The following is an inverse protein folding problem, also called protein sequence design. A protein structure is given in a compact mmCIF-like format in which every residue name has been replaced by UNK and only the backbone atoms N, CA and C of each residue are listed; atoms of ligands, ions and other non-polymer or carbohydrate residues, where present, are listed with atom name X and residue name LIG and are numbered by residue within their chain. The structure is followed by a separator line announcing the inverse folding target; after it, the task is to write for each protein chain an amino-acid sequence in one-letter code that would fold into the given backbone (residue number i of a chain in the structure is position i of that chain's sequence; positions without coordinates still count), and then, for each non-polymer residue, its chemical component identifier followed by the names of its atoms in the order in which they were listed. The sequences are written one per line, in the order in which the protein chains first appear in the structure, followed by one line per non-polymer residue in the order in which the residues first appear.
data_IF_144999525173
#
_entry.id   IF_144999525173
#
_cell.length_a   1.000
_cell.length_b   1.000
_cell.length_c   1.000
_cell.angle_alpha   90.00
_cell.angle_beta   90.00
_cell.angle_gamma   90.00
#
_symmetry.space_group_name_H-M   'P 1'
#
loop_
_entity.id
_entity.type
_entity.pdbx_description
1 polymer ?
#
# COMPACT_ATOMS: atom_id res chain seq x y z
N UNK A 1 -35.47 -27.19 -5.01
CA UNK A 1 -34.33 -27.17 -5.93
C UNK A 1 -33.91 -28.26 -6.49
N UNK A 2 -34.52 -29.61 -6.43
CA UNK A 2 -34.17 -30.66 -6.69
C UNK A 2 -35.63 -31.29 -7.93
N UNK A 3 -36.76 -30.29 -7.60
CA UNK A 3 -38.01 -30.37 -8.79
C UNK A 3 -37.81 -29.47 -9.89
N UNK A 4 -36.81 -28.66 -9.92
CA UNK A 4 -36.12 -27.56 -11.15
C UNK A 4 -34.93 -27.73 -11.84
N UNK A 5 -34.22 -28.65 -11.06
CA UNK A 5 -32.87 -28.63 -11.88
C UNK A 5 -32.22 -30.27 -11.17
N UNK A 6 -30.96 -30.80 -12.01
CA UNK A 6 -30.81 -32.25 -11.83
C UNK A 6 -29.48 -32.14 -10.70
N UNK A 7 -29.35 -31.25 -9.75
CA UNK A 7 -28.91 -31.01 -8.58
C UNK A 7 -28.64 -32.47 -7.83
N UNK A 8 -27.33 -33.32 -7.32
CA UNK A 8 -27.05 -34.27 -7.16
C UNK A 8 -26.71 -35.37 -8.36
N UNK A 9 -27.18 -35.06 -9.69
CA UNK A 9 -26.45 -36.08 -10.65
C UNK A 9 -25.11 -35.32 -11.16
N UNK A 10 -23.61 -36.47 -10.85
CA UNK A 10 -22.73 -35.79 -11.49
C UNK A 10 -21.73 -36.55 -12.25
N UNK A 11 -21.27 -36.23 -13.35
CA UNK A 11 -20.16 -37.11 -14.39
C UNK A 11 -19.08 -37.61 -13.47
N UNK A 12 -18.94 -38.52 -12.87
CA UNK A 12 -17.66 -38.98 -12.33
C UNK A 12 -16.71 -39.43 -13.06
N UNK A 13 -15.61 -38.75 -13.50
CA UNK A 13 -14.03 -39.19 -14.00
C UNK A 13 -13.20 -39.35 -13.28
N UNK A 14 -12.29 -40.21 -13.39
CA UNK A 14 -11.24 -40.49 -12.85
C UNK A 14 -9.79 -39.72 -13.45
N UNK A 15 -9.25 -39.11 -12.35
CA UNK A 15 -8.06 -38.18 -12.85
C UNK A 15 -7.32 -38.52 -13.66
N UNK A 16 -7.35 -40.06 -13.89
CA UNK A 16 -6.12 -40.84 -15.00
C UNK A 16 -6.94 -40.47 -16.64
N UNK A 17 -7.96 -39.77 -16.48
CA UNK A 17 -8.99 -39.92 -17.60
C UNK A 17 -8.76 -38.53 -18.20
N UNK A 18 -8.34 -37.47 -17.40
CA UNK A 18 -8.81 -36.39 -17.83
C UNK A 18 -7.42 -35.61 -18.74
N UNK A 19 -7.88 -35.09 -19.54
CA UNK A 19 -6.47 -34.72 -20.12
C UNK A 19 -5.48 -33.14 -19.63
N UNK A 20 -4.27 -33.21 -19.74
CA UNK A 20 -3.21 -32.74 -18.89
C UNK A 20 -3.88 -30.90 -19.38
N UNK A 21 -3.76 -30.91 -20.59
CA UNK A 21 -4.65 -29.54 -20.95
C UNK A 21 -5.77 -29.24 -20.59
N UNK A 22 -6.44 -29.50 -19.72
CA UNK A 22 -7.98 -29.57 -19.63
C UNK A 22 -7.96 -28.86 -18.17
N UNK A 23 -8.81 -27.71 -17.87
CA UNK A 23 -9.61 -27.09 -16.85
C UNK A 23 -9.66 -27.65 -15.95
N UNK A 24 -9.23 -27.44 -14.64
CA UNK A 24 -9.25 -28.19 -13.37
C UNK A 24 -10.04 -26.86 -12.03
N UNK A 25 -10.97 -27.47 -11.78
CA UNK A 25 -11.51 -25.65 -10.90
C UNK A 25 -11.21 -26.99 -9.27
N UNK A 26 -11.14 -25.71 -8.13
CA UNK A 26 -11.21 -26.60 -7.06
C UNK A 26 -11.55 -25.21 -6.43
N UNK A 27 -12.10 -25.57 -4.85
CA UNK A 27 -12.39 -24.50 -4.23
C UNK A 27 -11.66 -23.02 -3.80
N UNK A 28 -10.48 -23.22 -3.72
CA UNK A 28 -9.29 -22.23 -3.62
C UNK A 28 -9.10 -21.17 -4.84
N UNK A 29 -9.80 -21.47 -5.91
CA UNK A 29 -9.67 -21.16 -7.14
C UNK A 29 -10.90 -20.17 -7.37
N UNK A 30 -12.15 -20.30 -6.37
CA UNK A 30 -12.96 -19.54 -6.52
C UNK A 30 -13.27 -18.37 -5.59
N UNK A 31 -13.32 -17.44 -5.69
CA UNK A 31 -13.55 -15.72 -4.40
C UNK A 31 -14.69 -16.28 -3.30
N UNK A 32 -14.53 -15.62 -2.51
CA UNK A 32 -15.45 -15.78 -1.41
C UNK A 32 -16.33 -14.79 -1.15
N UNK A 33 -17.64 -15.29 -1.23
CA UNK A 33 -19.31 -14.63 -1.81
C UNK A 33 -19.27 -13.78 -3.28
N UNK A 34 -18.62 -13.94 -3.96
CA UNK A 34 -18.65 -13.77 -5.52
C UNK A 34 -18.66 -15.24 -6.56
N UNK A 35 -18.31 -14.64 -7.63
CA UNK A 35 -18.91 -15.53 -8.57
C UNK A 35 -17.91 -15.61 -9.73
N UNK A 36 -16.39 -14.82 -8.71
CA UNK A 36 -15.42 -15.12 -9.51
C UNK A 36 -14.36 -15.61 -9.40
N UNK A 37 -13.40 -16.31 -10.53
CA UNK A 37 -12.43 -17.12 -10.20
C UNK A 37 -11.35 -16.25 -10.59
N UNK A 38 -10.47 -16.65 -9.43
CA UNK A 38 -8.99 -16.17 -9.23
C UNK A 38 -7.97 -16.28 -10.58
N UNK A 39 -8.50 -17.78 -10.53
CA UNK A 39 -6.98 -18.43 -11.94
C UNK A 39 -7.96 -19.49 -12.94
N UNK A 40 -7.66 -19.75 -13.81
CA UNK A 40 -7.81 -20.72 -14.69
C UNK A 40 -6.18 -21.86 -14.89
N UNK A 41 -6.44 -23.01 -14.28
CA UNK A 41 -5.28 -23.98 -13.81
C UNK A 41 -5.94 -24.92 -14.30
N UNK A 42 -4.70 -25.77 -15.16
CA UNK A 42 -5.01 -26.93 -16.31
C UNK A 42 -4.78 -27.73 -15.41
N UNK A 43 -4.60 -29.33 -15.67
CA UNK A 43 -4.21 -30.39 -14.99
C UNK A 43 -2.87 -30.49 -14.81
N UNK A 44 -2.00 -30.23 -15.72
CA UNK A 44 -0.73 -30.15 -15.71
C UNK A 44 0.42 -29.25 -14.88
N UNK A 45 -0.61 -28.32 -14.10
CA UNK A 45 -0.27 -26.80 -13.45
C UNK A 45 -0.89 -26.97 -11.85
N UNK A 46 -1.49 -28.38 -11.86
CA UNK A 46 -1.65 -28.81 -10.53
C UNK A 46 -1.35 -30.03 -9.79
N UNK A 47 -0.68 -30.58 -9.15
CA UNK A 47 -1.52 -31.94 -8.54
C UNK A 47 -2.69 -32.75 -7.75
N UNK A 48 -3.28 -33.46 -8.94
CA UNK A 48 -4.42 -33.82 -8.30
C UNK A 48 -4.66 -34.94 -8.21
N UNK A 49 -5.49 -35.71 -7.10
CA UNK A 49 -5.62 -37.20 -7.19
C UNK A 49 -7.18 -37.86 -6.85
N UNK A 50 -7.64 -38.76 -7.27
CA UNK A 50 -9.17 -39.07 -7.08
C UNK A 50 -10.00 -39.24 -7.90
N UNK A 51 -11.04 -38.52 -7.86
CA UNK A 51 -12.43 -38.62 -8.77
C UNK A 51 -12.68 -36.76 -9.07
N UNK A 52 -13.13 -36.53 -9.94
CA UNK A 52 -13.38 -35.24 -10.48
C UNK A 52 -14.96 -35.07 -10.65
N UNK A 53 -15.77 -34.46 -10.79
CA UNK A 53 -16.90 -34.08 -11.49
C UNK A 53 -16.75 -33.64 -12.72
N UNK A 54 -17.10 -33.79 -14.20
CA UNK A 54 -17.06 -33.13 -15.07
C UNK A 54 -18.05 -32.23 -15.09
N UNK A 55 -18.18 -31.10 -15.89
CA UNK A 55 -19.45 -29.96 -15.93
C UNK A 55 -18.60 -29.66 -17.80
N UNK A 56 -19.88 -28.58 -18.01
CA UNK A 56 -19.86 -27.94 -19.16
C UNK A 56 -20.37 -26.00 -19.26
N UNK A 57 -20.01 -25.84 -19.95
CA UNK A 57 -20.17 -24.59 -19.95
C UNK A 57 -21.58 -24.18 -19.97
N UNK A 58 -22.13 -22.85 -18.77
CA UNK A 58 -23.47 -22.63 -18.49
C UNK A 58 -23.77 -23.25 -17.51
N UNK A 59 -22.98 -24.67 -17.13
CA UNK A 59 -23.85 -25.05 -15.97
C UNK A 59 -23.42 -24.16 -14.37
N UNK A 60 -24.37 -24.21 -13.56
CA UNK A 60 -24.50 -23.94 -12.15
C UNK A 60 -23.16 -24.72 -11.32
N UNK A 61 -22.12 -24.26 -10.93
CA UNK A 61 -21.22 -24.87 -9.77
C UNK A 61 -21.34 -24.26 -8.56
N UNK A 62 -21.54 -24.92 -7.44
CA UNK A 62 -22.50 -25.04 -6.26
C UNK A 62 -21.20 -25.38 -5.20
N UNK A 63 -20.79 -24.92 -4.08
CA UNK A 63 -20.03 -25.27 -3.38
C UNK A 63 -20.66 -26.13 -1.93
N UNK A 64 -20.65 -27.41 -1.76
CA UNK A 64 -21.84 -28.01 -0.95
C UNK A 64 -20.92 -28.24 0.39
N UNK A 65 -19.90 -27.87 0.22
CA UNK A 65 -18.64 -27.89 1.69
C UNK A 65 -18.52 -26.11 2.20
N UNK A 66 -18.85 -25.64 3.11
CA UNK A 66 -18.31 -24.44 3.93
C UNK A 66 -19.46 -23.28 3.48
N UNK A 67 -20.77 -23.41 2.91
CA UNK A 67 -21.51 -22.60 2.28
C UNK A 67 -22.01 -21.98 2.61
N UNK A 68 -21.16 -21.25 3.77
CA UNK A 68 -20.86 -19.56 4.56
C UNK A 68 -19.63 -19.10 3.74
N UNK A 69 -18.82 -19.54 2.68
CA UNK A 69 -17.93 -19.07 1.92
C UNK A 69 -18.44 -18.81 0.22
N UNK A 70 -19.74 -19.08 0.06
CA UNK A 70 -20.80 -18.53 -0.57
C UNK A 70 -19.72 -18.76 -2.04
N UNK A 71 -19.62 -19.87 -2.75
CA UNK A 71 -19.06 -19.84 -3.50
C UNK A 71 -19.66 -20.26 -4.81
N UNK A 72 -20.37 -19.85 -5.78
CA UNK A 72 -21.40 -20.39 -6.39
C UNK A 72 -21.13 -19.62 -7.70
N UNK A 73 -21.44 -20.12 -9.00
CA UNK A 73 -20.79 -19.56 -10.41
C UNK A 73 -21.66 -20.53 -11.47
N UNK A 74 -21.59 -19.47 -12.62
CA UNK A 74 -22.16 -20.07 -13.76
C UNK A 74 -20.51 -20.74 -14.36
N UNK A 75 -20.87 -21.69 -14.90
CA UNK A 75 -19.25 -22.39 -15.47
C UNK A 75 -19.22 -21.42 -16.97
N UNK A 76 -18.15 -20.68 -17.14
CA UNK A 76 -18.04 -20.05 -18.03
C UNK A 76 -17.62 -20.36 -19.66
N UNK A 77 -16.89 -21.85 -19.26
CA UNK A 77 -16.37 -22.69 -19.90
C UNK A 77 -16.43 -24.03 -19.14
N UNK A 78 -16.13 -25.06 -20.16
CA UNK A 78 -16.32 -26.82 -19.69
C UNK A 78 -14.86 -27.14 -19.15
N UNK A 79 -14.84 -28.18 -18.42
CA UNK A 79 -13.99 -28.57 -17.57
C UNK A 79 -14.20 -29.46 -16.09
N UNK A 80 -13.06 -29.72 -14.80
CA UNK A 80 -13.69 -30.40 -14.36
C UNK A 80 -13.34 -30.32 -12.74
N UNK A 81 -14.47 -30.05 -12.09
CA UNK A 81 -14.36 -29.40 -10.89
C UNK A 81 -14.26 -30.64 -9.40
N UNK A 82 -13.93 -30.08 -8.48
CA UNK A 82 -13.69 -31.25 -7.09
C UNK A 82 -15.32 -31.98 -6.56
N UNK A 83 -15.04 -33.19 -5.99
CA UNK A 83 -16.54 -33.23 -5.98
C UNK A 83 -16.97 -32.65 -4.55
N UNK A 84 -16.51 -31.72 -4.02
CA UNK A 84 -17.30 -30.80 -3.45
C UNK A 84 -17.87 -29.91 -3.82
N UNK A 85 -17.74 -29.51 -5.27
CA UNK A 85 -18.18 -28.27 -6.20
C UNK A 85 -19.81 -29.52 -6.94
N UNK A 86 -20.73 -29.21 -6.73
CA UNK A 86 -22.02 -29.34 -7.72
C UNK A 86 -21.90 -29.33 -8.65
N UNK A 87 -21.99 -29.68 -10.00
CA UNK A 87 -22.34 -29.08 -11.46
C UNK A 87 -23.54 -29.42 -11.38
N UNK A 88 -24.66 -28.35 -11.80
CA UNK A 88 -25.89 -29.03 -12.43
C UNK A 88 -26.62 -27.73 -13.72
N UNK A 89 -27.43 -28.09 -14.00
CA UNK A 89 -28.64 -27.45 -14.92
C UNK A 89 -29.98 -27.16 -14.15
N UNK A 90 -30.62 -26.17 -14.45
CA UNK A 90 -32.03 -26.16 -14.39
C UNK A 90 -32.82 -26.47 -15.35
N UNK A 91 -34.36 -27.15 -15.18
CA UNK A 91 -34.84 -27.55 -16.25
C UNK A 91 -36.26 -26.35 -16.51
N UNK A 92 -36.32 -26.29 -18.02
CA UNK A 92 -37.51 -25.96 -18.15
C UNK A 92 -37.59 -23.74 -18.23
N UNK A 93 -38.24 -23.24 -18.35
CA UNK A 93 -38.10 -21.88 -18.27
C UNK A 93 -37.34 -21.20 -17.17
N UNK A 94 -36.28 -22.02 -16.43
CA UNK A 94 -35.39 -21.51 -15.35
C UNK A 94 -34.23 -20.81 -15.86
N UNK A 95 -33.73 -19.95 -15.53
CA UNK A 95 -31.87 -19.23 -15.79
C UNK A 95 -30.97 -19.62 -14.91
N UNK A 96 -30.22 -20.33 -15.46
CA UNK A 96 -29.13 -20.60 -14.57
C UNK A 96 -28.39 -19.27 -13.53
N UNK A 97 -28.38 -18.26 -14.35
CA UNK A 97 -27.69 -16.80 -13.55
C UNK A 97 -28.96 -16.58 -12.76
N UNK A 98 -29.94 -16.51 -12.97
CA UNK A 98 -30.97 -16.28 -11.92
C UNK A 98 -30.55 -17.20 -10.67
N UNK A 99 -30.84 -18.54 -11.05
CA UNK A 99 -30.80 -19.39 -10.12
C UNK A 99 -29.35 -19.18 -9.02
N UNK A 100 -28.13 -18.85 -9.65
CA UNK A 100 -26.91 -18.69 -9.19
C UNK A 100 -27.05 -17.47 -8.44
N UNK A 101 -27.89 -16.36 -8.41
CA UNK A 101 -27.87 -15.29 -7.73
C UNK A 101 -28.87 -15.40 -6.94
N UNK A 102 -29.82 -16.74 -6.49
CA UNK A 102 -30.54 -16.95 -5.20
C UNK A 102 -29.88 -17.57 -4.73
N UNK A 103 -29.21 -18.76 -5.14
CA UNK A 103 -28.51 -19.42 -4.63
C UNK A 103 -26.79 -18.51 -3.43
N UNK A 104 -26.42 -17.61 -3.90
CA UNK A 104 -25.62 -16.30 -3.41
C UNK A 104 -26.07 -15.67 -2.29
N UNK A 105 -27.10 -15.55 -2.24
CA UNK A 105 -28.45 -14.41 -1.54
C UNK A 105 -27.98 -15.09 -0.38
N UNK A 106 -28.45 -13.72 0.90
CA UNK A 106 -28.66 -14.15 2.19
C UNK A 106 -29.90 -15.17 2.51
N UNK A 107 -31.34 -15.11 1.74
CA UNK A 107 -31.88 -15.74 1.84
C UNK A 107 -31.53 -17.22 2.16
N UNK A 108 -30.59 -17.77 0.80
CA UNK A 108 -30.50 -19.30 0.61
C UNK A 108 -29.46 -20.03 1.63
N UNK A 109 -28.37 -18.73 1.63
CA UNK A 109 -27.61 -19.21 2.13
C UNK A 109 -27.84 -19.40 3.90
N UNK A 110 -28.50 -18.34 4.60
CA UNK A 110 -29.42 -18.79 5.87
C UNK A 110 -29.66 -19.63 5.89
N UNK A 111 -31.12 -20.59 4.84
CA UNK A 111 -31.25 -22.16 4.80
C UNK A 111 -30.03 -22.50 4.79
N UNK A 112 -28.88 -22.78 4.06
CA UNK A 112 -27.73 -23.71 4.14
C UNK A 112 -26.81 -23.77 5.43
N UNK A 113 -27.24 -22.46 6.34
CA UNK A 113 -26.41 -22.69 7.63
C UNK A 113 -27.41 -23.35 8.25
N UNK A 114 -28.38 -23.35 8.66
CA UNK A 114 -29.39 -24.06 9.61
C UNK A 114 -29.67 -25.78 9.44
N UNK A 115 -29.55 -26.33 7.99
CA UNK A 115 -29.31 -27.61 7.28
C UNK A 115 -28.25 -27.83 7.35
N UNK A 116 -27.11 -27.37 7.57
CA UNK A 116 -25.60 -28.14 7.24
C UNK A 116 -25.04 -28.77 8.58
N UNK A 117 -24.51 -29.91 8.10
CA UNK A 117 -23.99 -30.55 9.31
C UNK A 117 -22.52 -30.57 9.36
N UNK A 118 -22.06 -30.98 10.46
CA UNK A 118 -20.48 -31.52 10.09
C UNK A 118 -20.06 -30.09 11.34
N UNK A 119 -19.07 -29.80 11.69
CA UNK A 119 -18.28 -28.80 13.04
C UNK A 119 -17.39 -27.97 12.64
N UNK A 120 -16.32 -28.62 12.07
CA UNK A 120 -15.25 -28.10 11.45
C UNK A 120 -15.29 -27.79 9.88
N UNK A 121 -16.02 -28.50 9.38
CA UNK A 121 -16.52 -28.53 7.66
C UNK A 121 -17.70 -28.72 7.40
N UNK A 122 -18.74 -27.76 7.39
CA UNK A 122 -20.06 -28.05 7.37
C UNK A 122 -20.70 -28.25 5.94
N UNK A 123 -21.08 -29.48 5.84
CA UNK A 123 -21.48 -29.59 4.02
C UNK A 123 -23.29 -29.65 4.67
N UNK A 124 -23.32 -29.46 2.88
CA UNK A 124 -24.85 -29.54 2.60
C UNK A 124 -25.33 -30.71 1.84
N UNK A 125 -26.00 -31.79 2.49
CA UNK A 125 -26.64 -32.83 1.82
C UNK A 125 -27.35 -32.91 0.58
N UNK A 126 -27.49 -33.65 -0.06
CA UNK A 126 -27.84 -33.69 -1.45
C UNK A 126 -29.56 -33.51 -1.09
N UNK A 127 -29.99 -34.34 -0.31
CA UNK A 127 -31.28 -34.05 0.43
C UNK A 127 -31.42 -33.03 0.70
N UNK A 128 -30.70 -32.29 1.48
CA UNK A 128 -31.12 -30.70 2.08
C UNK A 128 -31.43 -30.16 1.18
N UNK A 129 -30.65 -29.70 0.22
CA UNK A 129 -30.00 -28.98 -0.91
C UNK A 129 -31.58 -29.49 -1.95
N UNK A 130 -31.56 -30.68 -1.85
CA UNK A 130 -33.14 -30.72 -3.02
C UNK A 130 -34.33 -29.79 -2.38
N UNK A 131 -34.49 -29.64 -1.17
CA UNK A 131 -35.30 -29.14 -0.13
C UNK A 131 -35.61 -27.68 -0.41
N UNK A 132 -34.25 -27.35 -0.39
CA UNK A 132 -34.08 -25.83 -0.90
C UNK A 132 -34.96 -25.34 -1.52
N UNK A 133 -35.71 -23.98 -0.79
CA UNK A 133 -37.13 -23.13 -1.57
C UNK A 133 -36.33 -22.61 -2.63
N UNK A 134 -36.61 -22.21 -3.46
CA UNK A 134 -36.11 -21.41 -4.91
C UNK A 134 -37.49 -19.95 -5.15
N UNK A 135 -37.31 -19.12 -5.20
CA UNK A 135 -38.28 -18.36 -5.86
C UNK A 135 -38.47 -18.32 -7.53
N UNK A 136 -39.72 -18.59 -7.62
CA UNK A 136 -39.99 -18.70 -9.17
C UNK A 136 -40.75 -17.43 -9.80
N UNK A 137 -40.29 -16.79 -10.73
CA UNK A 137 -40.61 -15.76 -10.85
C UNK A 137 -40.78 -16.62 -12.78
N UNK A 138 -41.64 -15.19 -13.33
CA UNK A 138 -41.74 -15.73 -15.04
C UNK A 138 -40.62 -15.21 -15.75
N UNK A 139 -40.59 -16.30 -16.82
CA UNK A 139 -38.54 -16.02 -17.41
C UNK A 139 -38.21 -14.58 -18.00
N UNK A 140 -39.38 -13.97 -18.14
CA UNK A 140 -39.21 -12.19 -18.38
C UNK A 140 -38.68 -11.73 -17.07
N UNK A 141 -38.91 -11.91 -15.47
CA UNK A 141 -39.13 -11.41 -14.64
C UNK A 141 -37.12 -12.13 -14.34
N UNK A 142 -37.05 -12.94 -14.59
CA UNK A 142 -35.63 -13.61 -13.98
C UNK A 142 -34.72 -12.75 -15.14
N UNK A 143 -35.09 -12.89 -16.24
CA UNK A 143 -33.97 -12.13 -17.15
C UNK A 143 -34.01 -10.31 -16.86
N UNK A 144 -35.07 -9.97 -16.00
CA UNK A 144 -34.90 -8.48 -15.70
C UNK A 144 -34.27 -8.17 -14.28
N UNK A 145 -34.35 -9.45 -13.62
CA UNK A 145 -33.37 -9.00 -12.52
C UNK A 145 -32.16 -9.17 -12.37
N UNK A 146 -31.91 -10.36 -13.48
CA UNK A 146 -30.46 -10.86 -13.61
C UNK A 146 -29.70 -9.62 -14.15
N UNK A 147 -30.20 -9.02 -15.59
CA UNK A 147 -29.74 -7.52 -16.29
C UNK A 147 -29.52 -6.45 -15.29
N UNK A 148 -30.42 -6.41 -14.17
CA UNK A 148 -30.59 -5.48 -13.12
C UNK A 148 -29.14 -5.26 -12.33
N UNK A 149 -29.16 -7.08 -11.80
CA UNK A 149 -28.25 -7.30 -11.05
C UNK A 149 -26.45 -6.69 -11.50
N UNK A 150 -26.71 -7.50 -13.02
CA UNK A 150 -25.14 -7.29 -13.58
C UNK A 150 -25.14 -6.01 -14.16
N UNK A 151 -25.98 -4.86 -14.60
CA UNK A 151 -25.76 -3.70 -14.21
C UNK A 151 -25.53 -2.71 -12.83
N UNK A 152 -25.88 -3.47 -11.77
CA UNK A 152 -25.60 -2.61 -11.14
C UNK A 152 -23.72 -3.21 -10.27
N UNK A 153 -23.82 -4.11 -10.40
CA UNK A 153 -22.21 -4.85 -9.87
C UNK A 153 -21.40 -4.50 -11.46
N UNK A 154 -21.78 -4.47 -12.43
CA UNK A 154 -20.69 -3.58 -13.26
C UNK A 154 -20.14 -1.85 -13.00
N UNK A 155 -21.49 -1.34 -12.37
CA UNK A 155 -21.37 0.07 -12.06
C UNK A 155 -20.54 -0.24 -10.71
N UNK A 156 -20.73 -0.94 -10.01
CA UNK A 156 -19.65 -1.48 -8.60
C UNK A 156 -18.30 -1.17 -9.29
N UNK A 157 -17.65 -2.37 -10.29
CA UNK A 157 -16.37 -2.28 -10.47
C UNK A 157 -15.88 -1.16 -10.91
N UNK A 158 -16.97 -0.85 -11.96
CA UNK A 158 -16.89 0.95 -12.37
C UNK A 158 -15.90 1.84 -11.43
N UNK A 159 -17.09 1.88 -10.04
CA UNK A 159 -16.26 3.34 -9.43
C UNK A 159 -15.05 2.52 -8.68
N UNK A 160 -15.43 1.42 -8.17
CA UNK A 160 -13.45 0.51 -7.92
C UNK A 160 -12.76 1.04 -8.36
N UNK A 161 -12.65 0.74 -9.76
CA UNK A 161 -11.70 1.20 -10.83
C UNK A 161 -11.61 2.54 -10.56
N UNK A 162 -12.49 3.86 -10.64
CA UNK A 162 -12.12 5.11 -10.72
C UNK A 162 -11.39 4.96 -9.61
N UNK A 163 -11.94 4.51 -8.40
CA UNK A 163 -10.97 4.73 -6.82
C UNK A 163 -9.42 4.78 -7.13
N UNK A 164 -9.41 3.41 -7.51
CA UNK A 164 -7.85 3.08 -7.64
C UNK A 164 -7.32 4.15 -8.73
N UNK A 165 -7.91 4.09 -9.44
CA UNK A 165 -7.09 4.94 -10.68
C UNK A 165 -6.75 6.84 -9.85
N UNK A 166 -7.63 7.21 -9.44
CA UNK A 166 -7.31 8.58 -8.48
C UNK A 166 -6.62 8.10 -7.46
N UNK A 167 -6.70 7.30 -6.44
CA UNK A 167 -5.19 7.05 -5.79
C UNK A 167 -3.79 6.45 -6.22
N UNK A 168 -4.05 6.42 -7.43
CA UNK A 168 -2.83 6.05 -8.69
C UNK A 168 -2.44 7.92 -8.76
N UNK A 169 -3.51 8.32 -9.23
CA UNK A 169 -2.88 9.65 -10.03
C UNK A 169 -2.53 10.83 -8.66
N UNK A 170 -3.36 10.42 -7.41
CA UNK A 170 -2.69 11.79 -6.46
C UNK A 170 -1.04 11.27 -6.24
N UNK A 171 -0.54 9.97 -5.91
CA UNK A 171 0.36 9.40 -5.54
C UNK A 171 1.57 10.25 -6.60
N UNK A 172 1.22 10.16 -8.19
CA UNK A 172 1.29 11.30 -8.99
C UNK A 172 2.00 11.75 -9.04
N UNK A 173 1.17 12.89 -8.85
CA UNK A 173 0.88 14.30 -8.71
C UNK A 173 1.65 14.84 -7.54
N UNK A 174 1.72 13.90 -6.24
CA UNK A 174 2.61 14.42 -5.38
C UNK A 174 4.25 14.36 -5.37
N UNK A 175 4.64 12.91 -6.15
CA UNK A 175 6.23 12.71 -6.31
C UNK A 175 6.28 13.90 -7.57
N UNK A 176 5.41 14.29 -8.70
CA UNK A 176 5.28 15.26 -9.64
C UNK A 176 5.58 16.79 -9.17
N UNK A 177 5.06 17.30 -8.15
CA UNK A 177 5.12 18.15 -7.50
C UNK A 177 6.45 18.51 -6.64
N UNK A 178 6.93 17.52 -6.03
CA UNK A 178 8.45 17.33 -5.07
C UNK A 178 9.81 17.37 -6.56
N UNK A 179 9.64 16.62 -7.31
CA UNK A 179 10.26 16.91 -8.88
C UNK A 179 10.00 18.52 -8.90
N UNK A 180 9.14 19.05 -9.59
CA UNK A 180 9.32 20.42 -9.84
C UNK A 180 9.35 21.14 -8.43
N UNK A 181 9.27 20.91 -7.41
CA UNK A 181 9.48 21.79 -6.28
C UNK A 181 11.48 21.96 -6.38
N UNK A 182 11.85 21.30 -6.58
CA UNK A 182 13.17 20.51 -6.09
C UNK A 182 14.14 21.57 -7.36
N UNK A 183 13.45 21.33 -8.60
CA UNK A 183 14.28 21.73 -9.52
C UNK A 183 13.53 23.31 -10.07
N UNK A 184 12.83 24.33 -8.47
CA UNK A 184 13.10 25.34 -9.28
C UNK A 184 11.76 25.74 -10.06
N UNK A 185 10.87 24.49 -10.18
CA UNK A 185 9.36 24.81 -11.31
C UNK A 185 8.48 24.96 -11.01
N UNK A 186 8.41 24.93 -9.37
CA UNK A 186 7.27 24.62 -8.80
C UNK A 186 6.50 26.34 -8.56
N UNK A 187 7.77 27.16 -8.28
CA UNK A 187 7.14 28.71 -8.01
C UNK A 187 7.70 29.46 -8.71
N UNK A 188 7.60 30.97 -9.20
CA UNK A 188 8.05 32.01 -10.13
C UNK A 188 9.08 32.55 -9.60
N UNK A 189 9.95 32.38 -10.24
CA UNK A 189 11.55 32.86 -9.75
C UNK A 189 11.39 34.58 -9.14
N UNK A 190 12.19 35.31 -7.95
CA UNK A 190 12.03 36.24 -8.08
C UNK A 190 13.14 36.88 -7.94
N UNK A 191 13.60 37.76 -9.10
CA UNK A 191 15.69 38.48 -9.38
C UNK A 191 15.63 39.21 -8.35
N UNK A 192 14.89 39.34 -7.23
CA UNK A 192 15.00 40.30 -5.99
C UNK A 192 15.72 39.37 -4.84
N UNK A 193 15.30 38.28 -4.70
CA UNK A 193 15.96 37.56 -3.66
C UNK A 193 17.57 37.52 -3.32
N UNK A 194 17.69 37.64 -2.60
CA UNK A 194 18.49 37.27 -2.13
C UNK A 194 19.93 36.36 -2.25
N UNK A 195 20.86 36.49 -3.33
CA UNK A 195 21.49 35.82 -4.11
C UNK A 195 22.67 34.37 -3.01
N UNK A 196 22.12 33.44 -3.62
CA UNK A 196 22.83 31.79 -2.94
C UNK A 196 24.14 32.40 -2.18
N UNK A 197 24.86 32.75 -3.21
CA UNK A 197 26.15 33.32 -3.37
C UNK A 197 26.35 33.99 -1.54
N UNK A 198 25.65 34.81 -1.19
CA UNK A 198 25.70 35.40 0.23
C UNK A 198 25.58 34.20 1.49
N UNK A 199 24.84 33.70 1.51
CA UNK A 199 24.67 32.64 1.95
C UNK A 199 25.70 31.38 2.21
N UNK A 200 26.12 30.96 1.08
CA UNK A 200 27.95 30.10 0.91
C UNK A 200 28.56 30.88 1.83
N UNK A 201 28.67 32.37 1.32
CA UNK A 201 30.08 32.73 1.67
C UNK A 201 29.81 33.08 3.60
N UNK A 202 28.82 33.08 4.04
CA UNK A 202 28.60 33.21 5.84
C UNK A 202 29.17 31.98 6.35
N UNK A 203 29.33 30.52 5.32
CA UNK A 203 29.76 29.35 5.97
C UNK A 203 31.28 29.62 5.97
N UNK A 204 31.45 29.86 4.77
CA UNK A 204 32.98 29.40 3.96
C UNK A 204 33.21 30.77 3.14
N UNK A 205 33.94 31.20 3.74
CA UNK A 205 34.35 32.55 2.72
C UNK A 205 35.29 32.00 1.66
N UNK A 206 35.71 31.04 1.53
CA UNK A 206 36.25 30.05 0.40
C UNK A 206 35.47 29.59 -0.15
N UNK A 207 33.95 29.30 -0.11
CA UNK A 207 33.38 28.66 -0.87
C UNK A 207 33.72 28.72 -2.15
N UNK A 208 33.35 27.93 -3.36
CA UNK A 208 33.72 28.18 -4.94
C UNK A 208 31.51 28.12 -5.15
N UNK A 209 31.67 29.35 -5.91
CA UNK A 209 30.68 28.99 -6.31
C UNK A 209 31.04 28.70 -7.72
N UNK A 210 30.24 27.41 -7.52
CA UNK A 210 29.87 26.15 -8.88
C UNK A 210 28.65 27.14 -9.90
N UNK A 211 29.57 27.76 -10.93
CA UNK A 211 28.86 28.16 -11.98
C UNK A 211 27.59 27.23 -12.62
N UNK A 212 28.00 26.05 -12.43
CA UNK A 212 27.25 24.97 -13.59
C UNK A 212 25.70 25.15 -13.26
N UNK A 213 24.94 26.19 -13.65
CA UNK A 213 23.57 26.50 -13.60
C UNK A 213 22.82 26.05 -14.50
N UNK A 214 23.30 24.44 -15.48
CA UNK A 214 22.53 24.09 -16.54
C UNK A 214 21.29 23.51 -15.94
N UNK A 215 20.77 23.31 -15.09
CA UNK A 215 20.00 22.10 -14.59
C UNK A 215 19.13 22.91 -13.72
N UNK A 216 19.77 24.32 -13.29
CA UNK A 216 18.26 25.01 -11.97
C UNK A 216 18.12 26.45 -12.70
N UNK A 217 17.16 27.24 -12.02
CA UNK A 217 16.73 28.43 -11.96
C UNK A 217 18.20 29.27 -11.88
N UNK A 218 17.90 30.76 -12.60
CA UNK A 218 18.99 31.89 -11.91
C UNK A 218 18.54 31.84 -10.54
N UNK A 219 19.99 32.01 -9.62
CA UNK A 219 19.80 32.57 -8.28
C UNK A 219 20.06 30.99 -7.62
N UNK A 220 20.00 29.79 -7.97
CA UNK A 220 20.00 28.65 -7.23
C UNK A 220 21.66 28.53 -7.54
N UNK A 221 22.13 27.47 -6.59
CA UNK A 221 23.19 26.29 -6.32
C UNK A 221 22.94 25.33 -6.19
N UNK A 222 24.45 24.13 -6.51
CA UNK A 222 24.21 22.86 -5.84
C UNK A 222 25.13 23.32 -4.39
N UNK A 223 25.00 22.32 -4.02
CA UNK A 223 26.10 21.77 -2.72
C UNK A 223 25.56 20.57 -1.80
N UNK A 224 26.74 20.26 -1.02
CA UNK A 224 26.62 19.00 0.11
C UNK A 224 25.60 18.99 1.05
N UNK A 225 25.14 18.15 2.06
CA UNK A 225 24.48 17.96 2.80
C UNK A 225 25.28 18.68 4.65
N UNK A 226 26.54 17.81 4.01
CA UNK A 226 27.33 18.35 5.19
C UNK A 226 27.86 19.66 5.08
N UNK A 227 27.84 20.44 4.08
CA UNK A 227 28.10 21.94 4.12
C UNK A 227 27.25 22.70 4.59
N UNK A 228 25.58 22.52 4.64
CA UNK A 228 24.97 23.18 5.18
C UNK A 228 24.64 23.23 6.63
N UNK A 229 24.50 21.41 6.85
CA UNK A 229 23.66 21.35 8.27
C UNK A 229 25.14 20.77 9.02
N UNK A 230 25.68 21.11 10.42
CA UNK A 230 26.01 20.08 11.10
C UNK A 230 25.82 18.90 11.59
N UNK A 231 26.57 18.17 11.35
CA UNK A 231 26.23 16.29 11.81
C UNK A 231 26.14 16.20 13.20
N UNK A 232 25.27 15.12 13.52
CA UNK A 232 25.73 14.39 14.96
C UNK A 232 25.00 13.21 15.08
N UNK A 233 25.45 12.02 14.77
CA UNK A 233 24.82 10.89 15.50
C UNK A 233 24.87 10.25 17.23
N UNK A 234 23.60 10.04 17.66
CA UNK A 234 23.35 9.83 18.70
C UNK A 234 24.58 8.60 19.59
N UNK A 235 23.76 8.46 20.63
CA UNK A 235 24.62 7.44 21.87
C UNK A 235 24.60 6.09 21.37
N UNK A 236 25.21 4.94 21.11
CA UNK A 236 24.94 3.76 21.00
C UNK A 236 24.75 3.00 22.67
N UNK A 237 23.92 1.55 22.85
CA UNK A 237 23.83 1.18 23.56
C UNK A 237 24.51 -0.08 24.06
N UNK A 238 25.56 0.43 24.28
CA UNK A 238 26.44 -0.83 25.19
C UNK A 238 26.72 -0.77 26.52
N UNK A 239 27.26 -2.32 27.13
CA UNK A 239 26.78 -2.92 28.20
C UNK A 239 28.03 -1.99 29.21
N UNK A 240 28.98 -1.06 28.43
CA UNK A 240 29.73 -0.38 29.49
C UNK A 240 28.96 1.05 29.43
N UNK A 241 28.01 1.34 29.17
CA UNK A 241 27.13 2.97 29.12
C UNK A 241 26.06 2.61 30.43
N UNK A 242 27.04 2.59 31.49
CA UNK A 242 26.24 2.80 32.88
C UNK A 242 26.12 3.93 33.55
N UNK A 243 27.19 5.04 33.17
CA UNK A 243 26.96 6.12 34.08
C UNK A 243 26.88 6.79 33.26
N UNK A 244 26.08 8.45 34.03
CA UNK A 244 25.78 10.00 33.57
C UNK A 244 23.92 9.87 33.93
N UNK A 245 23.41 10.89 33.29
CA UNK A 245 22.07 11.19 33.82
C UNK A 245 21.33 10.29 33.23
N UNK A 246 20.05 9.34 33.45
CA UNK A 246 19.22 8.83 32.93
C UNK A 246 18.57 9.77 31.97
N UNK A 247 18.57 9.56 30.67
CA UNK A 247 17.65 10.58 29.68
C UNK A 247 16.81 9.92 28.66
N UNK A 248 15.45 10.40 28.25
CA UNK A 248 14.48 9.61 27.64
C UNK A 248 15.54 9.96 26.35
N UNK A 249 15.32 8.86 25.01
CA UNK A 249 16.29 8.82 23.86
C UNK A 249 15.28 8.61 22.41
N UNK A 250 14.88 8.83 21.67
CA UNK A 250 14.46 8.56 20.39
C UNK A 250 15.08 7.09 19.64
N UNK A 251 14.39 6.53 19.00
CA UNK A 251 15.38 5.14 18.63
C UNK A 251 14.45 5.50 16.84
N UNK A 252 15.44 4.70 15.57
CA UNK A 252 14.64 4.80 14.63
C UNK A 252 13.07 4.16 14.48
N UNK A 253 12.75 3.62 15.99
CA UNK A 253 10.72 2.91 15.90
C UNK A 253 9.91 4.39 16.12
N UNK A 254 10.78 5.50 16.87
CA UNK A 254 9.90 6.56 17.31
C UNK A 254 10.17 7.56 15.84
N UNK A 255 10.97 7.64 15.12
CA UNK A 255 10.61 8.39 13.93
C UNK A 255 10.42 8.41 13.00
N UNK A 256 8.93 8.81 12.25
CA UNK A 256 8.48 8.31 10.71
C UNK A 256 8.93 9.54 10.08
N UNK A 257 8.24 9.59 8.67
CA UNK A 257 8.03 10.88 7.80
C UNK A 257 7.11 11.87 8.09
N UNK A 258 8.05 13.28 8.80
CA UNK A 258 7.31 14.22 9.48
C UNK A 258 6.57 14.09 10.61
N UNK A 259 6.71 12.49 11.38
CA UNK A 259 5.97 12.45 12.90
C UNK A 259 6.99 11.54 13.67
N UNK A 260 6.28 12.12 15.05
CA UNK A 260 7.29 10.92 16.28
C UNK A 260 5.47 9.89 16.92
N UNK A 261 6.21 8.57 17.11
CA UNK A 261 6.11 8.00 18.13
C UNK A 261 6.96 7.93 19.21
N UNK A 262 5.76 8.58 20.37
CA UNK A 262 6.36 8.53 21.51
C UNK A 262 5.86 7.14 22.63
N UNK A 263 4.73 6.64 22.04
CA UNK A 263 4.43 5.41 22.66
C UNK A 263 5.29 4.58 23.72
N UNK A 264 6.50 4.38 23.06
CA UNK A 264 7.53 3.54 23.65
C UNK A 264 8.85 4.22 23.82
N UNK A 265 8.79 5.31 24.79
CA UNK A 265 9.97 5.90 25.25
C UNK A 265 11.37 5.00 26.13
N UNK A 266 12.06 4.72 25.19
CA UNK A 266 13.82 3.81 25.95
C UNK A 266 14.44 5.09 27.12
N UNK A 267 14.87 4.56 28.07
CA UNK A 267 16.02 5.62 28.89
C UNK A 267 17.39 5.30 28.45
N UNK A 268 18.41 6.02 28.91
CA UNK A 268 19.86 5.10 28.73
C UNK A 268 20.52 6.71 29.81
N UNK A 269 21.52 6.19 30.17
CA UNK A 269 22.47 7.50 31.02
C UNK A 269 23.44 7.98 30.05
N UNK A 270 22.90 9.60 30.08
CA UNK A 270 24.15 10.36 29.20
C UNK A 270 25.05 10.82 30.46
N UNK A 271 26.30 10.80 29.84
CA UNK A 271 27.80 11.52 30.39
C UNK A 271 27.13 13.44 29.89
N UNK A 272 27.75 14.38 31.00
CA UNK A 272 27.65 15.96 30.39
C UNK A 272 28.37 16.00 28.75
N UNK A 273 29.18 15.50 28.79
CA UNK A 273 29.71 15.73 27.28
C UNK A 273 29.78 14.56 26.42
N UNK A 274 28.51 14.20 26.47
CA UNK A 274 27.71 13.51 25.75
C UNK A 274 26.97 14.14 25.30
N UNK A 275 26.32 14.46 25.56
CA UNK A 275 24.77 15.45 25.80
C UNK A 275 24.85 16.62 24.45
N UNK A 276 26.13 17.45 24.40
CA UNK A 276 25.75 18.24 22.88
C UNK A 276 25.67 17.67 22.05
N UNK A 277 26.15 16.03 21.34
CA UNK A 277 26.03 15.66 20.39
C UNK A 277 25.03 14.94 20.29
N UNK A 278 24.23 13.98 21.29
CA UNK A 278 23.13 13.77 21.38
C UNK A 278 21.75 14.57 21.32
N UNK A 279 21.62 15.59 21.90
CA UNK A 279 20.55 16.76 22.43
C UNK A 279 20.12 16.72 21.23
N UNK A 280 18.45 16.49 21.31
CA UNK A 280 18.41 17.35 19.60
C UNK A 280 17.18 18.55 20.51
N UNK A 281 17.71 19.63 19.25
CA UNK A 281 16.31 21.39 19.79
C UNK A 281 15.76 21.56 19.03
N UNK A 282 14.61 22.24 19.14
CA UNK A 282 13.74 22.82 17.88
C UNK A 282 14.43 23.26 16.82
N UNK A 283 13.92 22.87 15.59
CA UNK A 283 14.33 23.04 14.53
C UNK A 283 15.71 22.03 14.03
N UNK A 284 15.78 21.12 14.61
CA UNK A 284 16.74 20.19 14.10
C UNK A 284 15.83 19.57 13.00
N UNK A 285 16.46 18.58 12.37
CA UNK A 285 15.93 17.86 11.23
C UNK A 285 16.62 16.33 11.99
N UNK A 286 15.81 15.68 11.94
CA UNK A 286 16.46 14.08 12.60
C UNK A 286 16.27 13.16 10.54
N UNK A 287 17.22 12.26 10.88
CA UNK A 287 17.35 11.29 9.90
C UNK A 287 17.71 9.61 10.19
N UNK A 288 16.65 8.84 9.81
CA UNK A 288 17.35 7.55 10.22
C UNK A 288 17.60 6.78 9.11
N UNK A 289 18.71 5.92 9.96
CA UNK A 289 20.21 5.26 8.80
C UNK A 289 19.27 4.24 8.85
N UNK A 290 18.30 3.44 9.96
CA UNK A 290 18.09 2.10 9.46
C UNK A 290 16.96 1.85 9.94
N UNK A 291 16.00 0.55 9.56
CA UNK A 291 14.46 0.76 9.94
C UNK A 291 14.27 0.94 7.97
N UNK A 292 13.28 1.59 8.01
CA UNK A 292 13.18 2.24 6.52
C UNK A 292 13.73 3.63 6.55
N UNK A 293 14.95 3.38 5.73
CA UNK A 293 16.48 4.68 5.33
C UNK A 293 15.63 5.41 5.01
N UNK A 294 15.98 6.59 5.61
CA UNK A 294 15.80 7.94 5.08
C UNK A 294 14.63 8.61 5.41
N UNK A 295 13.88 8.28 6.48
CA UNK A 295 12.72 8.62 6.94
C UNK A 295 13.26 9.81 8.28
N UNK A 296 12.74 10.95 7.86
CA UNK A 296 12.81 12.17 8.84
C UNK A 296 11.79 12.69 8.85
N UNK A 297 12.22 13.25 10.20
CA UNK A 297 11.19 14.72 10.95
C UNK A 297 11.84 15.92 11.55
N UNK A 298 10.87 16.83 11.69
CA UNK A 298 11.45 17.92 11.99
C UNK A 298 11.58 18.33 13.45
N UNK A 299 12.06 18.13 14.63
CA UNK A 299 12.18 18.42 15.71
C UNK A 299 11.07 19.93 16.00
N UNK A 300 10.00 19.88 16.24
CA UNK A 300 8.83 21.10 16.58
C UNK A 300 8.51 21.22 17.71
N UNK A 301 9.10 20.02 19.16
CA UNK A 301 8.79 20.22 20.12
C UNK A 301 9.83 21.13 20.62
N UNK A 302 9.35 21.96 21.99
CA UNK A 302 9.81 23.35 22.71
C UNK A 302 10.39 22.34 24.22
N UNK A 303 11.37 21.26 23.82
CA UNK A 303 12.16 20.54 24.86
C UNK A 303 12.88 19.92 24.19
N UNK A 304 13.97 19.74 25.03
CA UNK A 304 15.03 18.70 24.20
C UNK A 304 14.79 17.39 24.78
N UNK A 305 15.44 16.52 23.73
CA UNK A 305 15.63 15.06 23.49
C UNK A 305 17.00 14.35 23.18
N UNK A 306 17.40 13.70 23.80
CA UNK A 306 18.66 13.06 23.15
C UNK A 306 18.26 11.71 21.81
N UNK A 307 18.65 11.26 21.26
CA UNK A 307 18.69 10.53 19.90
C UNK A 307 19.70 9.27 20.31
N UNK A 308 19.24 7.79 19.68
CA UNK A 308 20.11 7.01 19.68
C UNK A 308 21.47 6.80 17.80
N UNK A 309 22.15 6.00 18.57
CA UNK A 309 23.28 6.37 17.28
C UNK A 309 22.73 5.84 15.95
N UNK A 310 21.80 5.89 15.76
CA UNK A 310 21.02 5.07 14.25
C UNK A 310 19.81 6.16 13.59
N UNK A 311 19.70 7.18 14.52
CA UNK A 311 19.56 8.57 14.38
C UNK A 311 20.60 9.77 13.99
N UNK A 312 20.83 10.19 12.85
CA UNK A 312 21.25 11.80 12.29
C UNK A 312 20.77 13.18 12.81
N UNK A 313 20.77 13.95 13.69
CA UNK A 313 20.61 14.99 13.91
C UNK A 313 21.57 15.86 13.51
N UNK A 314 20.70 16.98 12.29
CA UNK A 314 21.49 17.51 11.27
C UNK A 314 20.35 18.99 11.72
N UNK A 315 21.32 19.92 12.45
CA UNK A 315 21.30 21.36 12.86
C UNK A 315 21.83 22.19 11.66
N UNK A 316 21.20 23.07 11.31
CA UNK A 316 21.36 24.17 10.33
C UNK A 316 22.26 24.89 10.73
N UNK A 317 23.67 25.14 9.36
CA UNK A 317 24.98 26.04 9.74
C UNK A 317 24.32 27.91 9.46
N UNK A 318 23.43 27.85 8.51
CA UNK A 318 22.96 28.67 8.12
C UNK A 318 21.61 29.07 8.42
N UNK A 319 20.67 30.19 7.99
CA UNK A 319 19.05 30.76 8.16
C UNK A 319 18.96 29.65 6.79
N UNK A 320 18.16 28.72 6.64
CA UNK A 320 17.32 27.93 5.52
C UNK A 320 16.43 27.55 6.16
N UNK A 321 15.50 27.10 5.34
CA UNK A 321 13.87 26.73 5.58
C UNK A 321 14.41 25.41 5.65
N UNK A 322 14.60 24.34 6.97
CA UNK A 322 14.23 22.76 7.40
C UNK A 322 14.00 22.09 6.55
N UNK A 323 12.45 22.60 6.63
CA UNK A 323 11.21 22.06 5.84
C UNK A 323 11.68 21.73 4.51
N UNK A 324 12.53 22.29 3.57
CA UNK A 324 12.69 22.38 2.22
C UNK A 324 13.52 21.31 2.17
N UNK A 325 14.64 21.26 3.00
CA UNK A 325 15.69 19.59 3.23
C UNK A 325 14.91 18.65 3.39
N UNK A 326 13.60 18.47 3.97
CA UNK A 326 12.98 17.60 4.45
C UNK A 326 12.40 17.03 3.35
N UNK A 327 11.61 17.93 2.26
CA UNK A 327 11.50 17.56 0.74
C UNK A 327 12.24 17.43 0.24
N UNK A 328 13.41 17.62 0.25
CA UNK A 328 14.45 16.74 -0.55
C UNK A 328 14.93 15.40 -0.45
N UNK A 329 14.65 15.05 1.22
CA UNK A 329 14.81 13.87 1.59
C UNK A 329 14.30 12.80 0.95
N UNK A 330 12.84 13.34 1.24
CA UNK A 330 11.65 12.88 0.64
C UNK A 330 11.27 12.42 -0.83
N UNK A 331 11.85 13.01 -1.62
CA UNK A 331 12.42 13.07 -3.14
C UNK A 331 12.87 12.25 -3.48
N UNK A 332 14.43 12.65 -2.55
CA UNK A 332 15.56 11.41 -3.40
C UNK A 332 15.14 9.95 -2.38
N UNK A 333 13.91 9.58 -1.60
CA UNK A 333 13.49 8.51 -1.08
C UNK A 333 12.44 7.91 -2.08
N UNK A 334 11.53 8.85 -2.38
CA UNK A 334 10.34 8.94 -3.41
C UNK A 334 10.71 7.78 -5.08
N UNK A 335 12.58 8.68 -5.02
CA UNK A 335 12.80 8.18 -6.58
C UNK A 335 14.41 7.07 -6.48
N UNK A 336 13.81 6.61 -4.81
CA UNK A 336 15.08 5.18 -5.06
C UNK A 336 16.51 6.03 -4.87
N UNK A 337 16.50 7.20 -4.79
CA UNK A 337 18.21 7.91 -4.62
C UNK A 337 18.61 7.47 -3.60
N UNK A 338 17.86 7.15 -2.39
CA UNK A 338 18.46 7.21 -1.19
C UNK A 338 17.71 5.57 -0.36
N UNK A 339 18.65 4.94 0.17
CA UNK A 339 17.91 3.47 0.90
C UNK A 339 18.24 2.44 0.45
N UNK A 340 19.43 2.07 -0.44
CA UNK A 340 20.07 0.66 -0.95
C UNK A 340 19.44 -0.59 -0.57
N UNK A 341 19.87 -1.53 -1.16
CA UNK A 341 20.21 -3.13 -1.26
C UNK A 341 20.93 -3.42 -2.64
N UNK A 342 21.03 -2.06 -3.08
CA UNK A 342 22.08 -2.43 -4.61
C UNK A 342 23.14 -1.66 -4.80
N UNK A 343 23.74 -1.95 -5.82
CA UNK A 343 25.28 -1.28 -6.57
C UNK A 343 25.35 0.18 -6.99
N UNK A 344 24.24 0.81 -7.49
CA UNK A 344 24.03 2.08 -6.84
C UNK A 344 23.31 3.10 -6.18
N UNK A 345 22.84 2.42 -5.15
CA UNK A 345 22.21 3.17 -4.09
C UNK A 345 22.87 3.55 -2.95
N UNK A 346 22.85 4.97 -2.41
CA UNK A 346 23.17 5.65 -1.40
C UNK A 346 22.88 4.95 0.19
N UNK A 347 23.57 3.97 0.55
CA UNK A 347 23.37 3.96 2.23
C UNK A 347 23.22 5.19 2.92
N UNK A 348 22.80 5.47 3.80
CA UNK A 348 22.46 6.31 4.66
C UNK A 348 23.78 6.31 5.86
N UNK A 349 24.70 6.03 5.48
CA UNK A 349 26.19 6.53 6.73
C UNK A 349 26.05 7.28 6.86
N UNK A 350 26.65 7.76 7.51
CA UNK A 350 27.20 9.29 8.10
C UNK A 350 27.55 10.26 6.72
N UNK A 351 28.97 9.39 6.32
CA UNK A 351 29.85 9.88 5.46
C UNK A 351 28.90 10.19 4.48
N UNK A 352 28.10 8.90 3.96
CA UNK A 352 27.16 9.03 2.59
C UNK A 352 25.84 10.21 2.70
N UNK A 353 25.48 10.28 3.89
CA UNK A 353 24.69 11.47 4.24
C UNK A 353 25.60 12.54 3.70
N UNK A 354 26.47 13.08 4.59
CA UNK A 354 27.35 14.32 4.34
C UNK A 354 27.93 14.87 2.48
N UNK A 355 27.82 13.59 1.58
CA UNK A 355 27.92 13.51 0.37
C UNK A 355 26.83 13.60 -0.30
N UNK A 356 25.24 14.30 -0.14
CA UNK A 356 24.34 14.06 -0.87
C UNK A 356 24.32 15.55 -1.12
N UNK A 357 23.87 15.65 -2.87
CA UNK A 357 24.17 16.69 -3.44
C UNK A 357 22.45 17.03 -3.18
N UNK A 358 22.72 18.65 -2.74
CA UNK A 358 21.39 19.43 -2.53
C UNK A 358 21.28 20.42 -3.29
N UNK A 359 19.76 20.75 -3.94
CA UNK A 359 19.54 21.92 -4.61
C UNK A 359 20.00 23.69 -3.24
N UNK A 360 20.40 24.51 -3.15
CA UNK A 360 20.31 25.72 -2.28
C UNK A 360 19.75 26.86 -3.27
N UNK A 361 17.91 27.36 -2.89
CA UNK A 361 17.84 27.70 -3.91
C UNK A 361 17.98 29.57 -2.48
N UNK A 362 17.63 30.81 -3.05
CA UNK A 362 17.43 31.57 -2.07
C UNK A 362 16.54 31.57 -1.14
N UNK A 363 16.95 31.67 -0.10
CA UNK A 363 16.17 31.88 1.27
C UNK A 363 14.60 32.24 1.25
N UNK A 364 14.67 33.57 0.69
CA UNK A 364 12.53 33.53 0.52
C UNK A 364 12.41 32.52 -0.74
N UNK A 365 12.78 32.02 -1.55
CA UNK A 365 12.21 31.18 -2.35
C UNK A 365 12.20 29.26 -1.51
N UNK A 366 13.02 28.90 -0.78
CA UNK A 366 12.84 28.03 -0.12
C UNK A 366 11.70 27.92 0.69
N UNK A 367 11.08 29.12 1.34
CA UNK A 367 9.60 29.52 2.38
C UNK A 367 8.55 29.30 1.07
N UNK A 368 8.91 29.90 -0.02
CA UNK A 368 7.48 30.17 -1.14
C UNK A 368 7.28 28.40 -1.59
N UNK A 369 8.36 27.92 -2.05
CA UNK A 369 8.17 26.73 -2.03
C UNK A 369 7.86 25.61 -1.40
N UNK A 370 7.95 25.47 -0.18
CA UNK A 370 7.65 24.65 1.05
C UNK A 370 5.89 25.24 1.32
N UNK A 371 5.30 26.28 1.10
CA UNK A 371 3.86 26.89 1.52
C UNK A 371 3.13 26.37 0.18
N UNK A 372 3.81 26.62 -0.74
CA UNK A 372 2.99 25.95 -2.05
C UNK A 372 3.31 24.25 -1.88
N UNK A 373 4.09 23.41 -1.54
CA UNK A 373 4.14 22.21 -1.14
C UNK A 373 2.96 21.69 -0.41
N UNK A 374 3.12 22.40 0.90
CA UNK A 374 1.98 22.27 1.60
C UNK A 374 0.54 22.29 1.16
N UNK A 375 0.59 23.51 0.71
CA UNK A 375 -1.05 23.71 -0.18
C UNK A 375 -1.13 22.23 -0.51
N UNK A 376 -0.70 22.26 -1.82
CA UNK A 376 -1.03 21.23 -2.63
C UNK A 376 -1.10 19.94 -2.22
N UNK A 377 -0.20 19.42 -1.20
CA UNK A 377 -0.25 18.16 -0.17
C UNK A 377 -2.03 18.29 0.60
N UNK A 378 -1.60 19.44 1.12
CA UNK A 378 -3.10 19.52 2.63
C UNK A 378 -4.25 19.23 0.81
N UNK A 379 -4.43 19.65 0.03
CA UNK A 379 -5.62 19.39 -1.01
C UNK A 379 -5.66 18.01 -1.43
N UNK A 380 -4.67 17.09 -2.26
CA UNK A 380 -4.22 15.98 -2.22
C UNK A 380 -4.85 15.09 -0.75
N UNK A 381 -4.60 15.37 0.20
CA UNK A 381 -4.98 14.69 1.54
C UNK A 381 -6.08 14.41 2.03
N UNK A 382 -6.99 16.02 1.44
CA UNK A 382 -8.41 15.81 1.90
C UNK A 382 -9.15 14.95 0.21
N UNK A 383 -8.60 15.04 -0.34
CA UNK A 383 -9.10 14.06 -1.32
C UNK A 383 -8.79 12.62 -1.11
N UNK A 384 -7.56 12.27 -0.82
CA UNK A 384 -7.20 10.41 -0.32
C UNK A 384 -8.36 10.54 0.89
N UNK A 385 -8.45 11.26 2.03
CA UNK A 385 -8.90 11.10 3.15
C UNK A 385 -10.61 10.57 3.06
N UNK A 386 -11.30 11.45 1.71
CA UNK A 386 -12.68 11.55 1.30
C UNK A 386 -12.95 10.26 0.31
N UNK A 387 -11.87 9.64 -0.12
CA UNK A 387 -11.97 8.05 -0.48
C UNK A 387 -12.00 6.95 0.40
N UNK A 388 -11.33 7.11 1.83
CA UNK A 388 -11.63 6.30 2.63
C UNK A 388 -12.75 5.55 3.13
N UNK A 389 -13.60 6.62 3.00
CA UNK A 389 -15.05 6.30 2.83
C UNK A 389 -16.25 5.77 2.23
#
# INVERSE_FOLDING_TARGET
MGEISNYGDSINVQVDRIKDNDWILELEDIEKDSANINQFLKKSERSISGVRHQFYTGEILYSKLRTYLNKVLVAPKEGYCTTELMSFNTYGVMSNKFVCHVLRSPYFLDYTLRCGYGVKMPRLSTADACKGMIPLPPLGEQQRIVAKIERWFSLIEQIEQVKNDLQTAIKQAKSKILDLAIHGKLVPQNPNDEPVSKLLKRINPKAKITSDNEHYPYGWQYTILGEIFTHNTGKALNSSNKEGMMKSYLTTSNVHWDKFDFTVLKQMPYKENELDKCTVTKGDLLVCEGGDIGRSAIWNYDYDICIQNHIHKLRAKIDLCVAFYYYVLLYLKENNLIGGKGIGLLGLSSNALHKINVPLPPLAEQYRIVQKIEELFSILDNIQESLKV
#
